data_IF_941662347331
#
_entry.id   IF_941662347331
#
_cell.length_a   1.000
_cell.length_b   1.000
_cell.length_c   1.000
_cell.angle_alpha   90.00
_cell.angle_beta   90.00
_cell.angle_gamma   90.00
#
_symmetry.space_group_name_H-M   'P 1'
#
loop_
_entity.id
_entity.type
_entity.pdbx_description
1 polymer ?
#
# COMPACT_ATOMS: atom_id res chain seq x y z
N UNK A 1 -63.16 33.65 -4.08
CA UNK A 1 -63.81 32.45 -3.33
C UNK A 1 -63.26 31.01 -3.85
N UNK A 2 -62.84 30.16 -2.65
CA UNK A 2 -61.85 28.70 -2.67
C UNK A 2 -60.61 28.72 -2.57
N UNK A 3 -59.84 29.12 -2.21
CA UNK A 3 -58.85 28.22 -0.50
C UNK A 3 -58.05 27.22 -0.87
N UNK A 4 -57.01 26.75 -0.65
CA UNK A 4 -56.01 26.15 0.04
C UNK A 4 -55.46 24.68 -0.46
N UNK A 5 -54.38 24.58 -0.71
CA UNK A 5 -53.68 23.75 0.29
C UNK A 5 -52.17 23.51 -0.13
N UNK A 6 -51.67 24.67 1.52
CA UNK A 6 -49.94 24.32 1.90
C UNK A 6 -50.20 22.68 1.85
N UNK A 7 -49.02 22.17 1.41
CA UNK A 7 -47.96 21.49 2.90
C UNK A 7 -46.48 21.53 2.28
N UNK A 8 -45.40 22.35 2.44
CA UNK A 8 -44.24 21.91 2.10
C UNK A 8 -43.52 20.91 3.17
N UNK A 9 -42.68 20.31 2.92
CA UNK A 9 -41.72 19.33 3.77
C UNK A 9 -42.11 17.74 3.51
N UNK A 10 -41.12 16.69 3.01
CA UNK A 10 -40.07 16.49 3.68
C UNK A 10 -38.83 16.34 2.93
N UNK A 11 -37.40 16.61 3.32
CA UNK A 11 -36.45 15.92 2.63
C UNK A 11 -36.11 14.47 2.98
N UNK A 12 -36.15 13.57 1.54
CA UNK A 12 -36.06 12.14 1.49
C UNK A 12 -34.02 12.05 1.49
N UNK A 13 -33.49 12.08 2.34
CA UNK A 13 -32.16 11.84 2.24
C UNK A 13 -31.76 10.61 0.93
N UNK A 14 -31.64 11.09 0.15
CA UNK A 14 -31.43 9.67 -0.79
C UNK A 14 -29.52 9.41 -0.62
N UNK A 15 -29.78 8.69 0.29
CA UNK A 15 -28.76 7.28 0.97
C UNK A 15 -28.10 7.02 -1.10
N UNK A 16 -27.17 7.55 -1.60
CA UNK A 16 -26.57 7.21 -2.92
C UNK A 16 -25.51 5.82 -2.12
N UNK A 17 -26.12 4.82 -2.59
CA UNK A 17 -25.75 3.39 -2.67
C UNK A 17 -24.51 4.05 -3.95
N UNK A 18 -23.24 3.37 -3.60
CA UNK A 18 -21.87 3.35 -4.41
C UNK A 18 -22.45 2.49 -5.50
N UNK A 19 -22.43 3.39 -6.44
CA UNK A 19 -22.49 2.20 -7.73
C UNK A 19 -21.12 1.85 -7.93
N UNK A 20 -20.91 0.55 -7.65
CA UNK A 20 -19.62 -0.45 -8.31
C UNK A 20 -20.08 -1.17 -9.24
N UNK A 21 -20.18 -0.14 -10.69
CA UNK A 21 -20.31 -0.79 -11.99
C UNK A 21 -18.06 -0.93 -12.57
N UNK A 22 -18.54 -2.01 -12.56
CA UNK A 22 -17.15 -2.47 -13.58
C UNK A 22 -17.22 -4.51 -13.70
N UNK A 23 -18.80 -4.50 -14.15
CA UNK A 23 -18.29 -5.55 -15.00
C UNK A 23 -18.34 -5.94 -16.39
N UNK A 24 -17.65 -5.31 -17.41
CA UNK A 24 -18.15 -5.16 -18.73
C UNK A 24 -18.02 -7.33 -18.74
N UNK A 25 -19.80 -7.33 -18.92
CA UNK A 25 -19.18 -8.75 -19.53
C UNK A 25 -18.99 -9.08 -20.84
N UNK A 26 -17.88 -10.06 -21.25
CA UNK A 26 -17.68 -10.39 -22.51
C UNK A 26 -17.98 -9.95 -23.14
N UNK A 27 -17.44 -9.12 -24.25
CA UNK A 27 -18.05 -8.51 -25.64
C UNK A 27 -17.84 -9.64 -26.76
N UNK A 28 -18.99 -9.70 -27.65
CA UNK A 28 -19.89 -10.40 -28.14
C UNK A 28 -18.49 -10.80 -29.17
N UNK A 29 -18.43 -12.50 -29.25
CA UNK A 29 -17.39 -13.34 -30.40
C UNK A 29 -17.93 -12.67 -31.87
N UNK A 30 -17.53 -11.84 -32.36
CA UNK A 30 -17.35 -11.52 -33.60
C UNK A 30 -16.83 -13.18 -34.69
N UNK A 31 -17.59 -14.09 -35.14
CA UNK A 31 -17.02 -14.85 -35.93
C UNK A 31 -15.80 -14.57 -37.10
N UNK A 32 -14.87 -15.52 -37.07
CA UNK A 32 -14.17 -15.45 -38.13
C UNK A 32 -13.41 -16.77 -37.94
N UNK A 33 -13.94 -17.41 -38.92
CA UNK A 33 -13.47 -18.90 -39.17
C UNK A 33 -12.69 -19.33 -39.19
N UNK A 34 -11.31 -18.88 -38.38
CA UNK A 34 -10.22 -19.41 -38.66
C UNK A 34 -9.96 -20.87 -37.19
N UNK A 35 -10.52 -21.86 -37.14
CA UNK A 35 -10.46 -22.81 -36.55
C UNK A 35 -9.06 -23.66 -35.91
N UNK A 36 -7.94 -22.42 -35.28
CA UNK A 36 -6.87 -23.31 -35.06
C UNK A 36 -6.37 -22.11 -33.78
N UNK A 37 -7.71 -21.49 -32.87
CA UNK A 37 -7.45 -20.75 -31.47
C UNK A 37 -7.57 -21.89 -30.55
N UNK A 38 -7.16 -22.10 -29.65
CA UNK A 38 -8.03 -23.17 -28.48
C UNK A 38 -8.42 -22.10 -27.62
N UNK A 39 -10.19 -22.66 -27.37
CA UNK A 39 -10.38 -21.77 -26.40
C UNK A 39 -9.65 -21.31 -25.07
N UNK A 40 -9.45 -20.16 -24.74
CA UNK A 40 -9.19 -19.59 -23.36
C UNK A 40 -10.14 -20.81 -22.23
N UNK A 41 -9.67 -21.39 -21.46
CA UNK A 41 -10.63 -21.82 -20.69
C UNK A 41 -11.10 -21.22 -19.87
N UNK A 42 -12.28 -20.49 -19.51
CA UNK A 42 -12.54 -19.12 -18.34
C UNK A 42 -12.48 -19.92 -17.57
N UNK A 43 -12.24 -21.11 -17.18
CA UNK A 43 -13.08 -21.65 -15.90
C UNK A 43 -11.48 -22.06 -15.03
N UNK A 44 -10.61 -21.78 -15.20
CA UNK A 44 -9.12 -21.73 -14.45
C UNK A 44 -9.19 -21.13 -12.72
N UNK A 45 -8.81 -21.83 -11.99
CA UNK A 45 -9.19 -20.99 -10.64
C UNK A 45 -7.91 -20.02 -10.67
N UNK A 46 -7.11 -20.01 -11.04
CA UNK A 46 -5.48 -19.17 -11.16
C UNK A 46 -4.54 -19.44 -10.12
N UNK A 47 -3.63 -18.65 -10.29
CA UNK A 47 -2.23 -18.76 -9.53
C UNK A 47 -2.26 -17.18 -8.08
N UNK A 48 -2.43 -17.43 -6.83
CA UNK A 48 -2.09 -16.66 -6.20
C UNK A 48 -0.24 -16.95 -5.57
N UNK A 49 -0.01 -15.71 -5.77
CA UNK A 49 1.86 -15.38 -5.36
C UNK A 49 1.88 -14.09 -5.03
N UNK A 50 3.55 -14.32 -4.09
CA UNK A 50 3.69 -12.73 -3.65
C UNK A 50 3.89 -12.21 -4.97
N UNK A 51 4.15 -10.42 -5.33
CA UNK A 51 4.77 -9.65 -5.91
C UNK A 51 5.99 -9.53 -6.43
N UNK A 52 6.55 -9.90 -5.25
CA UNK A 52 7.83 -10.04 -5.46
C UNK A 52 8.40 -10.84 -4.28
N UNK A 53 9.72 -11.63 -4.24
CA UNK A 53 10.61 -11.76 -3.27
C UNK A 53 11.14 -11.49 -2.16
N UNK A 54 11.34 -9.85 -2.60
CA UNK A 54 12.11 -8.78 -1.52
C UNK A 54 11.46 -7.34 -1.54
N UNK A 55 10.85 -7.30 -0.63
CA UNK A 55 10.36 -5.49 -0.33
C UNK A 55 11.39 -4.98 0.86
N UNK A 56 11.20 -3.24 0.81
CA UNK A 56 11.69 -2.65 1.55
C UNK A 56 11.12 -1.39 2.13
N UNK A 57 10.91 -1.47 3.29
CA UNK A 57 10.29 -0.35 4.22
C UNK A 57 11.12 0.52 5.34
N UNK A 58 11.10 1.68 5.26
CA UNK A 58 11.72 2.46 6.38
C UNK A 58 11.08 2.02 7.61
N UNK A 59 11.97 2.72 8.50
CA UNK A 59 11.53 3.20 10.27
C UNK A 59 10.29 4.01 9.79
N UNK A 60 9.26 3.56 10.93
CA UNK A 60 7.88 4.44 10.89
C UNK A 60 7.62 4.76 9.66
N UNK A 61 7.53 3.45 9.08
CA UNK A 61 6.67 3.10 7.59
C UNK A 61 5.82 2.08 7.85
N UNK A 62 5.09 1.88 6.63
CA UNK A 62 4.46 0.54 6.39
C UNK A 62 5.10 -0.32 5.32
N UNK A 63 5.20 -1.47 5.49
CA UNK A 63 5.96 -2.25 4.34
C UNK A 63 4.69 -2.92 3.95
N UNK A 64 4.18 -2.41 2.49
CA UNK A 64 3.04 -3.05 1.90
C UNK A 64 3.78 -4.28 0.60
N UNK A 65 3.23 -5.72 1.25
CA UNK A 65 3.68 -7.08 0.33
C UNK A 65 2.32 -7.35 -0.40
N UNK A 66 2.75 -6.99 -1.35
CA UNK A 66 1.60 -7.58 -2.62
C UNK A 66 1.85 -8.79 -2.79
N UNK A 67 0.16 -9.32 -2.78
CA UNK A 67 -0.30 -10.64 -2.97
C UNK A 67 -1.05 -10.52 -4.37
N UNK A 68 -0.79 -11.32 -5.41
CA UNK A 68 -1.54 -11.15 -6.71
C UNK A 68 -2.40 -12.34 -6.89
N UNK A 69 -3.36 -12.72 -7.61
CA UNK A 69 -4.11 -14.25 -7.99
C UNK A 69 -4.12 -13.30 -9.82
N UNK A 70 -3.63 -14.56 -10.76
CA UNK A 70 -3.24 -14.51 -11.58
C UNK A 70 -3.87 -15.71 -12.60
N UNK A 71 -4.08 -15.51 -13.49
CA UNK A 71 -4.11 -16.40 -14.45
C UNK A 71 -5.31 -17.52 -14.18
N UNK A 72 -6.19 -16.75 -13.64
CA UNK A 72 -7.40 -17.30 -13.50
C UNK A 72 -8.11 -16.38 -12.86
N UNK A 73 -9.55 -16.66 -12.71
CA UNK A 73 -10.03 -16.33 -11.40
C UNK A 73 -11.47 -16.75 -11.29
N UNK A 74 -11.60 -18.31 -11.86
CA UNK A 74 -12.92 -19.04 -11.50
C UNK A 74 -13.25 -19.54 -10.01
N UNK A 75 -13.90 -19.13 -9.62
CA UNK A 75 -14.08 -19.78 -7.07
C UNK A 75 -13.88 -18.56 -7.09
N UNK A 76 -14.06 -18.74 -5.67
CA UNK A 76 -13.39 -18.02 -4.26
C UNK A 76 -12.11 -18.16 -4.47
N UNK A 77 -11.03 -18.00 -4.38
CA UNK A 77 -9.66 -18.63 -3.92
C UNK A 77 -9.04 -17.38 -2.69
N UNK A 78 -8.24 -18.45 -1.29
CA UNK A 78 -7.79 -17.84 -0.17
C UNK A 78 -6.85 -18.23 -0.15
N UNK A 79 -5.62 -17.07 0.79
CA UNK A 79 -4.38 -17.97 0.98
C UNK A 79 -4.10 -17.24 2.40
N UNK A 80 -3.78 -17.89 3.08
CA UNK A 80 -2.87 -17.34 4.43
C UNK A 80 -1.54 -16.81 4.35
N UNK A 81 -1.67 -16.12 5.03
CA UNK A 81 -0.42 -15.22 5.46
C UNK A 81 0.19 -14.89 7.24
N UNK A 82 1.51 -15.11 7.10
CA UNK A 82 2.21 -14.68 8.24
C UNK A 82 2.99 -14.25 8.51
N UNK A 83 3.96 -13.62 9.11
CA UNK A 83 4.87 -13.34 9.53
C UNK A 83 6.13 -14.31 10.30
N UNK A 84 7.42 -13.51 10.34
CA UNK A 84 8.36 -14.31 10.72
C UNK A 84 9.64 -13.75 11.16
N UNK A 85 10.07 -13.68 12.62
CA UNK A 85 11.31 -13.02 12.67
C UNK A 85 12.66 -13.71 12.08
N UNK A 86 13.63 -12.55 11.75
CA UNK A 86 14.43 -12.68 11.22
C UNK A 86 16.03 -11.97 11.97
N UNK A 87 16.68 -11.07 11.64
CA UNK A 87 17.07 -9.88 12.67
C UNK A 87 16.48 -8.90 12.96
N UNK A 88 15.17 -8.75 12.57
CA UNK A 88 14.40 -7.72 13.29
C UNK A 88 13.43 -8.61 14.06
N UNK A 89 13.03 -8.05 14.66
CA UNK A 89 11.81 -9.16 15.46
C UNK A 89 10.58 -8.76 15.76
N UNK A 90 9.73 -9.13 16.25
CA UNK A 90 8.35 -8.96 15.99
C UNK A 90 8.39 -7.89 17.76
N UNK A 91 7.61 -6.63 17.57
CA UNK A 91 7.57 -5.70 18.71
C UNK A 91 8.41 -4.48 19.06
N UNK A 92 9.78 -4.71 18.58
CA UNK A 92 10.95 -3.99 18.53
C UNK A 92 10.74 -3.18 17.13
N UNK A 93 10.82 -4.30 15.83
CA UNK A 93 10.83 -3.77 14.64
C UNK A 93 10.10 -3.95 13.86
N UNK A 94 9.20 -4.35 13.93
CA UNK A 94 8.05 -4.37 13.27
C UNK A 94 6.85 -5.23 13.69
N UNK A 95 5.26 -4.68 13.69
CA UNK A 95 4.45 -5.40 14.34
C UNK A 95 4.21 -6.16 13.37
N UNK A 96 4.31 -7.90 14.09
CA UNK A 96 3.92 -9.12 13.33
C UNK A 96 1.88 -9.40 12.94
N UNK A 97 2.26 -10.05 11.92
CA UNK A 97 1.01 -9.76 11.22
C UNK A 97 0.55 -11.38 10.49
N UNK A 98 -0.56 -11.56 10.63
CA UNK A 98 -1.25 -12.87 10.24
C UNK A 98 -2.02 -12.65 9.48
N UNK A 99 -3.48 -13.93 9.25
CA UNK A 99 -4.26 -13.25 8.66
C UNK A 99 -5.00 -14.79 6.65
N UNK A 100 -5.79 -14.31 6.47
CA UNK A 100 -6.50 -14.60 5.45
C UNK A 100 -6.54 -13.69 4.16
N UNK A 101 -5.92 -13.82 2.91
CA UNK A 101 -6.58 -13.08 1.73
C UNK A 101 -7.69 -13.80 0.96
N UNK A 102 -8.48 -13.38 0.97
CA UNK A 102 -9.64 -14.09 -0.36
C UNK A 102 -10.49 -13.09 -1.08
N UNK A 103 -10.02 -13.79 -2.56
CA UNK A 103 -10.68 -13.03 -3.69
C UNK A 103 -12.26 -13.69 -3.90
N UNK A 104 -13.16 -13.05 -4.11
CA UNK A 104 -14.15 -13.73 -4.17
C UNK A 104 -14.16 -14.21 -6.09
N UNK A 105 -15.31 -15.17 -6.31
CA UNK A 105 -15.48 -15.91 -7.54
C UNK A 105 -15.28 -14.76 -8.59
N UNK A 106 -14.70 -14.55 -9.51
CA UNK A 106 -14.24 -13.79 -10.96
C UNK A 106 -13.38 -12.51 -10.44
N UNK A 107 -13.24 -12.87 -9.72
CA UNK A 107 -11.89 -11.57 -8.97
C UNK A 107 -10.77 -12.06 -9.07
N UNK A 108 -9.95 -11.55 -9.55
CA UNK A 108 -8.19 -11.93 -10.07
C UNK A 108 -7.53 -9.74 -9.41
N UNK A 109 -6.34 -10.24 -9.34
CA UNK A 109 -5.54 -9.08 -9.43
C UNK A 109 -4.73 -8.91 -8.02
N UNK A 110 -4.71 -7.85 -7.44
CA UNK A 110 -3.86 -7.64 -6.15
C UNK A 110 -4.41 -7.10 -4.99
N UNK A 111 -3.77 -7.94 -4.41
CA UNK A 111 -4.43 -7.59 -2.63
C UNK A 111 -2.68 -7.23 -1.54
N UNK A 112 -3.28 -6.65 -0.92
CA UNK A 112 -1.91 -5.98 -0.44
C UNK A 112 -2.08 -6.20 1.25
N UNK A 113 -1.27 -7.15 1.85
CA UNK A 113 -0.52 -7.53 3.23
C UNK A 113 0.14 -5.52 4.12
N UNK A 114 -0.56 -4.67 4.89
CA UNK A 114 0.07 -3.80 5.58
C UNK A 114 0.56 -4.22 6.33
N UNK A 115 1.92 -4.16 6.71
CA UNK A 115 3.00 -4.44 7.81
C UNK A 115 3.87 -3.17 8.43
N UNK A 116 3.09 -2.51 9.72
CA UNK A 116 3.70 -1.31 10.22
C UNK A 116 5.29 -1.67 10.50
N UNK A 117 6.16 -0.43 10.30
CA UNK A 117 7.39 -0.90 10.86
C UNK A 117 7.45 0.31 12.02
N UNK A 118 8.11 -0.30 12.52
CA UNK A 118 8.63 0.37 14.42
C UNK A 118 9.91 1.79 14.29
N UNK A 119 9.19 2.95 14.81
CA UNK A 119 10.67 3.80 14.79
C UNK A 119 10.84 4.01 16.39
N UNK A 120 11.90 3.35 16.34
CA UNK A 120 12.27 4.10 18.35
C UNK A 120 13.22 4.91 18.20
N UNK A 121 13.73 5.77 17.30
CA UNK A 121 15.15 6.46 17.04
C UNK A 121 16.56 5.95 17.51
N UNK A 122 16.89 4.65 17.33
CA UNK A 122 17.95 4.41 17.53
C UNK A 122 18.50 4.20 16.24
N UNK A 123 19.81 4.25 16.20
CA UNK A 123 20.33 4.22 15.12
C UNK A 123 21.02 2.56 15.00
N UNK A 124 20.39 2.01 13.90
CA UNK A 124 20.66 0.40 13.97
C UNK A 124 21.22 0.34 12.16
N UNK A 125 21.88 -1.10 12.06
CA UNK A 125 22.04 -0.73 10.59
C UNK A 125 20.66 -2.06 10.25
N UNK A 126 20.74 -2.24 8.68
CA UNK A 126 19.91 -2.48 8.01
C UNK A 126 19.08 -4.32 8.68
N UNK A 127 18.29 -4.67 8.51
CA UNK A 127 17.29 -5.61 9.53
C UNK A 127 15.83 -6.59 8.89
N UNK A 128 16.12 -7.99 8.80
CA UNK A 128 15.44 -7.81 7.83
C UNK A 128 14.19 -9.24 8.65
N UNK A 129 12.99 -9.21 8.54
CA UNK A 129 12.42 -10.61 8.74
C UNK A 129 11.52 -10.73 7.15
N UNK A 130 10.61 -12.44 7.41
CA UNK A 130 10.19 -12.91 6.14
C UNK A 130 8.75 -13.07 6.35
N UNK A 131 8.07 -13.33 5.38
CA UNK A 131 6.48 -13.20 4.92
C UNK A 131 5.86 -14.40 4.30
N UNK A 132 5.42 -14.84 4.79
CA UNK A 132 5.44 -16.54 3.84
C UNK A 132 3.57 -16.58 3.72
N UNK A 133 3.55 -17.08 2.34
CA UNK A 133 2.05 -17.90 1.81
C UNK A 133 1.90 -19.45 2.19
N UNK A 134 0.67 -19.68 3.08
CA UNK A 134 0.25 -20.96 3.11
C UNK A 134 -0.90 -21.28 3.11
N UNK A 135 -1.26 -22.58 2.72
CA UNK A 135 -2.82 -23.02 2.74
C UNK A 135 -3.86 -22.32 1.83
N UNK A 136 -3.20 -22.38 0.42
CA UNK A 136 -3.84 -21.86 -0.73
C UNK A 136 -4.80 -22.44 -1.44
N UNK A 137 -6.40 -22.25 -1.73
CA UNK A 137 -7.33 -23.20 -1.50
C UNK A 137 -8.07 -22.60 -2.86
N UNK A 138 -8.69 -22.98 -3.88
CA UNK A 138 -9.30 -22.19 -5.17
C UNK A 138 -8.71 -21.58 -5.71
N UNK A 139 -7.39 -21.65 -5.47
CA UNK A 139 -6.04 -21.29 -6.28
C UNK A 139 -4.98 -22.08 -6.14
N UNK A 140 -4.06 -22.25 -7.26
CA UNK A 140 -2.56 -22.80 -7.08
C UNK A 140 -1.49 -21.52 -6.33
N UNK A 141 -0.61 -22.21 -5.28
CA UNK A 141 -0.03 -21.31 -4.77
C UNK A 141 1.06 -21.33 -5.44
N UNK A 142 1.92 -20.40 -5.92
CA UNK A 142 2.76 -19.85 -7.17
C UNK A 142 3.79 -20.06 -6.63
N UNK A 143 5.17 -19.99 -7.18
CA UNK A 143 6.89 -20.16 -6.37
C UNK A 143 6.94 -19.27 -5.89
N UNK A 144 6.99 -17.75 -5.89
CA UNK A 144 7.18 -16.91 -4.62
C UNK A 144 5.94 -17.11 -3.51
N UNK A 145 6.16 -17.76 -2.53
CA UNK A 145 5.25 -18.07 -1.82
C UNK A 145 6.12 -17.45 -0.14
N UNK A 146 7.55 -16.96 -0.58
CA UNK A 146 7.78 -16.67 0.27
C UNK A 146 8.29 -15.14 0.26
N UNK A 147 8.63 -14.37 1.27
CA UNK A 147 9.58 -12.76 0.70
C UNK A 147 10.12 -12.23 1.87
N UNK A 148 11.43 -11.84 1.64
CA UNK A 148 12.08 -11.10 2.94
C UNK A 148 11.38 -9.59 2.76
N UNK A 149 11.41 -8.93 3.56
CA UNK A 149 11.38 -7.56 3.85
C UNK A 149 12.77 -7.25 4.45
N UNK A 150 13.03 -5.82 4.16
CA UNK A 150 14.48 -5.26 4.43
C UNK A 150 13.82 -3.99 5.41
N UNK A 151 13.83 -3.89 5.90
CA UNK A 151 14.47 -2.33 7.30
C UNK A 151 15.28 -1.98 6.84
N UNK A 152 15.21 -0.92 6.02
CA UNK A 152 16.61 0.59 5.72
C UNK A 152 16.93 0.76 6.85
N UNK A 153 17.96 0.81 7.17
CA UNK A 153 18.81 1.56 8.62
C UNK A 153 18.26 2.74 8.59
N UNK A 154 18.28 3.42 9.32
CA UNK A 154 17.94 4.78 10.13
C UNK A 154 18.71 6.07 9.40
N UNK A 155 18.18 7.05 8.99
CA UNK A 155 19.11 8.36 8.27
C UNK A 155 19.40 8.86 9.45
N UNK A 156 20.72 8.86 9.77
CA UNK A 156 21.20 9.79 11.04
C UNK A 156 21.36 11.07 10.33
N UNK A 157 20.50 11.78 11.13
CA UNK A 157 20.35 13.28 10.84
C UNK A 157 21.41 13.64 11.56
N UNK A 158 22.63 14.62 11.07
CA UNK A 158 23.80 15.11 12.20
C UNK A 158 22.60 16.23 12.52
N UNK A 159 23.57 16.32 13.50
CA UNK A 159 22.83 17.44 14.52
C UNK A 159 23.05 18.86 14.05
N UNK A 160 22.03 19.91 13.35
CA UNK A 160 21.90 20.67 12.33
C UNK A 160 22.84 21.46 13.95
N UNK A 161 24.05 22.38 14.12
CA UNK A 161 24.87 22.97 14.70
C UNK A 161 24.33 24.06 14.43
N UNK A 162 23.22 24.79 14.50
CA UNK A 162 22.37 26.35 14.65
C UNK A 162 22.56 26.80 16.41
N UNK A 163 23.77 26.78 16.75
CA UNK A 163 23.82 27.42 17.64
C UNK A 163 24.73 28.23 18.53
N UNK A 164 26.47 27.95 17.33
CA UNK A 164 27.23 28.97 17.40
C UNK A 164 27.80 29.95 16.76
N UNK A 165 27.29 30.59 15.25
CA UNK A 165 27.74 31.40 14.88
C UNK A 165 27.15 32.82 15.86
N UNK A 166 27.58 33.00 17.30
CA UNK A 166 27.13 34.30 17.68
C UNK A 166 27.90 35.18 16.66
N UNK A 167 27.64 35.81 15.64
CA UNK A 167 27.81 36.79 14.44
C UNK A 167 27.74 38.17 16.01
N UNK A 168 29.40 38.08 16.58
CA UNK A 168 29.97 39.39 17.72
C UNK A 168 29.98 40.48 16.07
N UNK A 169 28.72 41.41 16.49
CA UNK A 169 28.66 42.38 15.49
C UNK A 169 29.61 43.41 16.39
N UNK A 170 30.66 43.50 16.07
CA UNK A 170 31.39 44.43 16.30
C UNK A 170 30.60 45.65 16.40
N UNK A 171 31.14 46.77 17.53
CA UNK A 171 30.29 48.04 17.47
C UNK A 171 30.21 48.89 15.95
N UNK A 172 28.96 48.78 15.93
CA UNK A 172 28.48 50.46 15.16
C UNK A 172 29.45 51.56 15.30
N UNK A 173 30.64 51.72 15.24
CA UNK A 173 31.10 53.13 15.45
C UNK A 173 30.47 53.85 14.09
N UNK A 174 29.88 54.94 15.20
CA UNK A 174 29.22 56.34 14.76
C UNK A 174 30.02 57.01 13.18
N UNK A 175 29.36 56.52 12.72
CA UNK A 175 30.30 57.30 11.20
C UNK A 175 29.54 58.72 12.02
N UNK A 176 30.17 59.87 11.81
CA UNK A 176 29.73 61.34 11.67
C UNK A 176 29.11 61.76 10.66
N UNK A 177 28.27 62.56 10.54
CA UNK A 177 27.76 62.81 9.07
C UNK A 177 28.84 64.20 8.46
N UNK A 178 29.33 63.78 7.25
CA UNK A 178 29.81 64.49 6.20
C UNK A 178 29.09 65.90 6.15
N UNK A 179 29.90 67.33 6.47
CA UNK A 179 29.69 68.28 6.29
C UNK A 179 29.95 68.79 4.82
N UNK A 180 29.32 69.02 4.27
CA UNK A 180 29.21 69.53 2.49
C UNK A 180 29.20 70.80 2.57
N UNK A 181 30.33 71.42 2.75
CA UNK A 181 30.48 72.98 2.00
C UNK A 181 30.85 73.84 0.84
N UNK A 182 30.23 73.92 0.20
CA UNK A 182 30.55 74.62 -0.81
C UNK A 182 28.73 75.72 -1.06
#
# INVERSE_FOLDING_TARGET
MKTTNNKSRWWRTLLMVPITVFAIASILATGHDDDDDPPVDPDVPGTVQLGATSFDAGEGTVANIIVTRSGGSSGVATVDYSTADGTAEAGSDYTSASGTLTWADGVSGNMTISIPITDDGAEEPPEAFTVTLSNASGATLGANSSATVNILADVVVPPTILSQYNFSIGAIDAMTPWTASV
#
